data_IF_413933922503
#
_entry.id   IF_413933922503
#
_cell.length_a   1.000
_cell.length_b   1.000
_cell.length_c   1.000
_cell.angle_alpha   90.00
_cell.angle_beta   90.00
_cell.angle_gamma   90.00
#
_symmetry.space_group_name_H-M   'P 1'
#
loop_
_entity.id
_entity.type
_entity.pdbx_description
1 polymer ?
#
# COMPACT_ATOMS: atom_id res chain seq x y z
N UNK A 1 8.70 8.91 -30.82
CA UNK A 1 8.24 9.90 -29.81
C UNK A 1 7.20 9.68 -28.67
N UNK A 2 7.48 8.59 -28.41
CA UNK A 2 6.94 8.32 -26.89
C UNK A 2 8.08 8.45 -26.01
N UNK A 3 9.39 8.18 -25.90
CA UNK A 3 10.29 8.07 -24.87
C UNK A 3 10.68 9.60 -24.53
N UNK A 4 10.41 10.14 -25.86
CA UNK A 4 10.62 11.85 -25.59
C UNK A 4 9.47 12.67 -24.98
N UNK A 5 8.54 12.41 -25.19
CA UNK A 5 7.04 12.42 -24.47
C UNK A 5 7.34 12.12 -23.10
N UNK A 6 7.43 11.20 -22.71
CA UNK A 6 7.57 10.63 -21.26
C UNK A 6 8.81 11.34 -20.62
N UNK A 7 9.73 11.76 -21.11
CA UNK A 7 11.39 12.63 -20.67
C UNK A 7 11.00 14.07 -20.48
N UNK A 8 10.11 14.48 -21.46
CA UNK A 8 9.37 16.23 -21.56
C UNK A 8 8.66 16.30 -20.23
N UNK A 9 7.87 15.30 -20.45
CA UNK A 9 6.84 15.30 -18.73
C UNK A 9 7.50 15.25 -17.66
N UNK A 10 8.76 14.04 -17.07
CA UNK A 10 9.33 13.78 -16.58
C UNK A 10 9.89 15.52 -15.77
N UNK A 11 10.53 15.71 -16.64
CA UNK A 11 11.61 16.85 -16.59
C UNK A 11 10.48 17.72 -15.91
N UNK A 12 9.50 18.18 -16.57
CA UNK A 12 8.47 19.56 -15.89
C UNK A 12 7.89 18.65 -14.51
N UNK A 13 7.88 17.80 -14.43
CA UNK A 13 7.29 17.72 -13.10
C UNK A 13 8.44 17.38 -12.31
N UNK A 14 9.29 16.88 -12.49
CA UNK A 14 10.83 17.16 -11.40
C UNK A 14 11.08 18.46 -10.57
N UNK A 15 10.82 19.10 -11.97
CA UNK A 15 11.17 21.10 -12.02
C UNK A 15 9.85 21.82 -11.08
N UNK A 16 8.94 21.16 -11.29
CA UNK A 16 7.70 21.79 -10.37
C UNK A 16 7.32 21.40 -8.99
N UNK A 17 7.81 20.17 -8.41
CA UNK A 17 7.54 20.25 -7.03
C UNK A 17 8.82 19.60 -6.47
N UNK A 18 9.11 20.90 -5.38
CA UNK A 18 9.84 20.69 -4.42
C UNK A 18 10.12 19.40 -3.20
N UNK A 19 9.39 18.63 -3.43
CA UNK A 19 8.97 17.68 -2.67
C UNK A 19 9.89 16.32 -2.71
N UNK A 20 10.37 16.05 -4.09
CA UNK A 20 10.51 14.88 -4.33
C UNK A 20 11.94 15.07 -4.40
N UNK A 21 12.64 14.12 -3.11
CA UNK A 21 14.43 13.99 -3.95
C UNK A 21 14.32 13.20 -4.89
N UNK A 22 15.68 14.05 -5.52
CA UNK A 22 15.93 13.36 -7.19
C UNK A 22 16.40 11.57 -6.86
N UNK A 23 15.67 10.75 -6.19
CA UNK A 23 15.56 9.85 -5.99
C UNK A 23 15.82 8.80 -7.88
N UNK A 24 16.63 8.87 -8.77
CA UNK A 24 17.16 7.80 -9.51
C UNK A 24 17.61 6.98 -8.86
N UNK A 25 16.46 5.82 -8.58
CA UNK A 25 16.87 4.92 -7.59
C UNK A 25 17.69 3.98 -9.06
N UNK A 26 18.77 3.56 -9.02
CA UNK A 26 19.14 2.34 -9.56
C UNK A 26 19.38 1.13 -8.05
N UNK A 27 18.42 0.06 -8.24
CA UNK A 27 18.56 -0.82 -7.41
C UNK A 27 19.70 -1.16 -7.22
N UNK A 28 20.52 -0.90 -5.73
CA UNK A 28 22.05 -1.38 -5.72
C UNK A 28 22.07 -3.49 -5.40
N UNK A 29 21.37 -3.65 -6.72
CA UNK A 29 21.77 -5.25 -6.30
C UNK A 29 23.33 -5.58 -6.76
N UNK A 30 24.15 -5.24 -6.24
CA UNK A 30 25.72 -5.54 -6.16
C UNK A 30 25.13 -6.01 -4.44
N UNK A 31 26.02 -7.40 -4.31
CA UNK A 31 25.84 -8.29 -3.14
C UNK A 31 24.97 -9.14 -2.95
N UNK A 32 23.97 -9.22 -3.74
CA UNK A 32 23.16 -9.98 -3.82
C UNK A 32 23.81 -11.44 -4.41
N UNK A 33 23.51 -13.02 -3.68
CA UNK A 33 24.13 -13.86 -3.32
C UNK A 33 23.47 -14.92 -5.06
N UNK A 34 22.37 -14.90 -4.47
CA UNK A 34 21.24 -15.27 -5.46
C UNK A 34 20.01 -14.39 -5.85
N UNK A 35 20.00 -13.47 -6.60
CA UNK A 35 19.10 -12.74 -6.99
C UNK A 35 17.65 -13.55 -7.69
N UNK A 36 16.82 -13.03 -7.25
CA UNK A 36 15.60 -13.79 -8.05
C UNK A 36 14.59 -12.53 -7.77
N UNK A 37 13.63 -12.36 -8.89
CA UNK A 37 12.92 -11.43 -9.29
C UNK A 37 11.19 -11.81 -9.40
N UNK A 38 10.81 -10.86 -8.68
CA UNK A 38 9.36 -11.05 -8.49
C UNK A 38 9.01 -10.25 -9.74
N UNK A 39 7.21 -10.53 -9.76
CA UNK A 39 6.85 -9.93 -10.59
C UNK A 39 5.24 -9.37 -9.72
N UNK A 40 4.80 -8.40 -9.95
CA UNK A 40 3.66 -8.23 -9.29
C UNK A 40 2.67 -7.21 -10.85
N UNK A 41 1.44 -8.22 -11.10
CA UNK A 41 0.53 -8.00 -12.07
C UNK A 41 -0.86 -7.28 -11.34
N UNK A 42 -1.35 -6.10 -12.15
CA UNK A 42 -2.60 -5.70 -11.61
C UNK A 42 -3.45 -4.83 -12.59
N UNK A 43 -4.79 -5.68 -12.66
CA UNK A 43 -5.26 -4.73 -14.10
C UNK A 43 -6.28 -4.22 -13.21
N UNK A 44 -6.31 -3.06 -13.37
CA UNK A 44 -8.07 -1.96 -12.80
C UNK A 44 -9.08 -2.33 -13.35
N UNK A 45 -9.70 -3.11 -12.46
CA UNK A 45 -11.13 -3.61 -13.25
C UNK A 45 -12.06 -2.05 -12.47
N UNK A 46 -13.26 -2.38 -11.89
CA UNK A 46 -14.30 -1.60 -11.90
C UNK A 46 -14.12 -0.36 -11.10
N UNK A 47 -12.80 -0.73 -9.99
CA UNK A 47 -12.14 0.98 -9.47
C UNK A 47 -11.70 2.34 -10.57
N UNK A 48 -11.34 1.22 -11.78
CA UNK A 48 -11.18 2.85 -12.78
C UNK A 48 -12.62 3.06 -13.65
N UNK A 49 -13.45 2.45 -13.48
CA UNK A 49 -14.70 3.07 -13.88
C UNK A 49 -15.21 3.60 -13.08
N UNK A 50 -14.87 3.53 -11.54
CA UNK A 50 -15.33 4.59 -10.63
C UNK A 50 -14.77 5.97 -10.97
N UNK A 51 -13.67 5.48 -11.38
CA UNK A 51 -12.52 7.17 -11.22
C UNK A 51 -12.90 7.79 -12.05
N UNK A 52 -13.23 7.03 -13.61
CA UNK A 52 -13.58 7.50 -14.97
C UNK A 52 -14.55 8.44 -14.58
N UNK A 53 -16.21 7.74 -13.59
CA UNK A 53 -16.77 8.48 -14.02
C UNK A 53 -16.84 10.10 -13.13
N UNK A 54 -15.80 9.99 -11.78
CA UNK A 54 -15.94 11.02 -11.13
C UNK A 54 -14.53 11.95 -11.85
N UNK A 55 -13.85 11.45 -12.85
CA UNK A 55 -12.80 12.88 -13.64
C UNK A 55 -12.05 12.53 -12.64
N UNK A 56 -11.47 11.29 -11.72
CA UNK A 56 -10.43 11.59 -11.01
C UNK A 56 -8.85 10.60 -11.76
N UNK A 57 -8.82 11.25 -12.99
CA UNK A 57 -7.77 10.47 -13.21
C UNK A 57 -5.97 11.04 -13.00
N UNK A 58 -5.98 11.03 -12.56
CA UNK A 58 -4.60 11.69 -11.39
C UNK A 58 -4.47 10.68 -10.45
N UNK A 59 -5.24 10.34 -10.24
CA UNK A 59 -4.69 9.13 -8.48
C UNK A 59 -4.72 7.89 -8.80
N UNK A 60 -5.78 7.64 -10.02
CA UNK A 60 -5.42 6.02 -10.66
C UNK A 60 -3.89 5.63 -10.80
N UNK A 61 -3.29 6.02 -12.02
CA UNK A 61 -1.84 5.35 -12.10
C UNK A 61 -1.21 5.90 -11.11
N UNK A 62 -1.10 6.21 -9.67
CA UNK A 62 -0.54 6.36 -8.72
C UNK A 62 -1.12 4.93 -7.83
N UNK A 63 -2.37 5.24 -7.46
CA UNK A 63 -2.64 3.42 -6.75
C UNK A 63 -2.47 2.27 -7.35
N UNK A 64 -2.59 2.32 -8.68
CA UNK A 64 -1.88 1.56 -9.72
C UNK A 64 -0.49 0.64 -8.98
N UNK A 65 0.44 1.56 -9.03
CA UNK A 65 1.78 1.75 -8.65
C UNK A 65 1.64 1.11 -7.58
N UNK A 66 1.23 2.03 -6.81
CA UNK A 66 1.22 1.61 -5.27
C UNK A 66 1.16 0.11 -4.67
N UNK A 67 -0.46 -0.49 -5.10
CA UNK A 67 -0.71 -1.84 -5.02
C UNK A 67 0.40 -3.00 -5.34
N UNK A 68 0.74 -2.49 -6.55
CA UNK A 68 2.08 -3.71 -7.19
C UNK A 68 3.06 -3.57 -6.26
N UNK A 69 3.97 -1.87 -6.03
CA UNK A 69 4.73 -2.09 -5.34
C UNK A 69 4.71 -2.27 -3.78
N UNK A 70 3.66 -2.08 -3.22
CA UNK A 70 3.38 -2.39 -1.22
C UNK A 70 3.29 -3.85 -1.46
N UNK A 71 2.67 -5.30 -2.70
CA UNK A 71 2.66 -6.09 -2.75
C UNK A 71 4.38 -6.50 -2.77
N UNK A 72 5.33 -5.97 -3.63
CA UNK A 72 6.33 -6.31 -3.98
C UNK A 72 7.11 -5.96 -2.83
N UNK A 73 7.29 -5.15 -1.65
CA UNK A 73 7.56 -5.03 -0.65
C UNK A 73 7.04 -5.51 0.30
N UNK A 74 6.22 -6.27 0.63
CA UNK A 74 5.52 -7.39 1.18
C UNK A 74 6.20 -8.47 1.24
N UNK A 75 6.82 -8.85 -0.12
CA UNK A 75 7.79 -9.81 0.18
C UNK A 75 8.86 -9.76 0.07
N UNK A 76 9.59 -8.69 0.40
CA UNK A 76 10.75 -8.26 0.46
C UNK A 76 11.52 -8.39 -1.05
N UNK A 77 10.89 -7.97 -1.85
CA UNK A 77 11.22 -7.35 -2.56
C UNK A 77 11.73 -5.98 -2.93
N UNK A 78 12.92 -5.47 -3.53
CA UNK A 78 13.17 -4.19 -3.74
C UNK A 78 12.71 -3.96 -5.68
N UNK A 79 11.73 -3.12 -5.21
CA UNK A 79 11.33 -2.14 -6.58
C UNK A 79 12.52 -2.11 -7.85
N UNK A 80 12.37 -2.64 -8.88
CA UNK A 80 13.21 -2.72 -10.07
C UNK A 80 12.53 -1.41 -11.25
N UNK A 81 11.56 -2.21 -11.32
CA UNK A 81 10.83 -1.43 -12.83
C UNK A 81 9.58 -1.96 -12.77
N UNK A 82 8.05 -0.57 -13.21
CA UNK A 82 7.24 -0.76 -14.01
C UNK A 82 6.84 -0.34 -14.97
N UNK A 83 5.56 -1.30 -15.22
CA UNK A 83 5.40 -1.27 -17.39
C UNK A 83 3.56 -0.66 -16.74
N UNK A 84 3.27 0.17 -17.39
CA UNK A 84 2.33 1.06 -17.36
C UNK A 84 1.42 0.18 -18.47
N UNK A 85 0.39 -0.45 -19.15
CA UNK A 85 -0.31 -0.55 -20.25
C UNK A 85 -1.91 0.36 -20.31
N UNK A 86 -1.81 1.44 -21.03
CA UNK A 86 -3.09 2.44 -20.63
C UNK A 86 -3.55 2.51 -21.94
N UNK A 87 -5.06 2.93 -22.01
CA UNK A 87 -5.95 3.19 -23.22
C UNK A 87 -4.96 4.48 -23.65
N UNK A 88 -5.38 4.68 -25.05
CA UNK A 88 -4.40 6.16 -25.78
C UNK A 88 -5.79 7.69 -25.08
N UNK A 89 -7.09 7.06 -25.05
CA UNK A 89 -7.99 8.43 -24.67
C UNK A 89 -7.95 8.45 -23.67
N UNK A 90 -7.12 8.69 -22.71
CA UNK A 90 -6.87 8.86 -20.79
C UNK A 90 -5.41 8.77 -21.02
N UNK A 91 -4.70 8.65 -21.65
CA UNK A 91 -3.28 8.51 -21.54
C UNK A 91 -2.83 10.03 -20.82
N UNK A 92 -2.50 11.01 -21.60
CA UNK A 92 -2.07 12.12 -20.97
C UNK A 92 -2.51 12.51 -19.15
N UNK A 93 -3.84 12.43 -19.00
CA UNK A 93 -4.42 12.22 -18.07
C UNK A 93 -4.07 11.38 -17.05
N UNK A 94 -3.84 10.10 -16.79
CA UNK A 94 -2.94 9.19 -16.42
C UNK A 94 -1.26 9.24 -16.39
N UNK A 95 -1.16 9.55 -17.01
CA UNK A 95 0.61 9.36 -17.22
C UNK A 95 1.26 10.14 -15.72
N UNK A 96 0.97 11.43 -15.52
CA UNK A 96 1.28 11.51 -13.83
C UNK A 96 1.40 10.91 -13.03
N UNK A 97 -0.05 10.30 -12.90
CA UNK A 97 0.01 9.19 -11.93
C UNK A 97 1.06 8.16 -11.58
N UNK A 98 1.14 7.51 -12.58
CA UNK A 98 1.99 6.48 -13.01
C UNK A 98 3.63 7.06 -12.40
N UNK A 99 4.02 8.50 -13.12
CA UNK A 99 5.41 9.14 -12.48
C UNK A 99 5.27 9.45 -11.36
N UNK A 100 4.40 9.75 -10.94
CA UNK A 100 4.60 10.22 -9.18
C UNK A 100 4.46 8.93 -8.11
N UNK A 101 3.82 8.00 -8.54
CA UNK A 101 3.89 6.41 -8.29
C UNK A 101 5.13 6.03 -8.07
N UNK A 102 5.52 5.74 -9.21
CA UNK A 102 6.99 5.27 -9.18
C UNK A 102 8.43 5.72 -8.84
N UNK A 103 8.37 7.52 -8.78
CA UNK A 103 8.87 8.01 -8.75
C UNK A 103 9.05 7.62 -6.64
N UNK A 104 7.70 7.91 -5.85
CA UNK A 104 7.73 7.28 -4.48
C UNK A 104 7.97 5.71 -4.39
N UNK A 105 8.13 4.91 -5.11
CA UNK A 105 7.69 3.67 -5.41
C UNK A 105 9.50 3.44 -5.51
N UNK A 106 10.39 4.43 -5.94
CA UNK A 106 11.60 4.08 -6.49
C UNK A 106 12.22 2.95 -7.14
N UNK A 107 10.99 3.01 -8.29
CA UNK A 107 11.51 1.83 -9.78
C UNK A 107 10.95 3.22 -10.99
N UNK A 108 12.08 2.49 -11.91
CA UNK A 108 11.78 2.85 -13.31
C UNK A 108 10.37 2.61 -13.90
N UNK A 109 9.93 3.99 -14.77
CA UNK A 109 8.67 3.37 -15.44
C UNK A 109 8.69 3.52 -17.03
N UNK A 110 8.16 2.22 -17.63
CA UNK A 110 7.63 2.15 -18.77
C UNK A 110 6.17 2.34 -19.16
N UNK A 111 5.64 3.27 -20.47
CA UNK A 111 4.26 3.20 -20.69
C UNK A 111 3.82 2.63 -22.33
N UNK A 112 3.06 1.85 -21.71
CA UNK A 112 3.30 1.27 -23.31
C UNK A 112 1.07 1.64 -23.89
N UNK A 113 1.23 2.62 -24.48
CA UNK A 113 -0.08 3.08 -25.55
C UNK A 113 -0.93 1.84 -25.97
N UNK A 114 -1.99 0.96 -25.30
CA UNK A 114 -2.54 -0.20 -25.77
C UNK A 114 -4.05 0.06 -26.76
N UNK A 115 -4.81 -0.61 -27.45
CA UNK A 115 -5.95 -0.20 -27.86
C UNK A 115 -7.12 -1.13 -26.79
N UNK A 116 -6.57 -1.52 -25.86
CA UNK A 116 -7.43 -2.35 -24.73
C UNK A 116 -8.00 -1.08 -23.74
N UNK A 117 -9.18 -0.78 -23.00
CA UNK A 117 -10.08 -0.27 -22.52
C UNK A 117 -9.35 -0.30 -20.83
N UNK A 118 -8.62 -1.31 -20.52
CA UNK A 118 -8.28 -1.68 -19.54
C UNK A 118 -6.76 -0.71 -18.40
N UNK A 119 -6.58 -0.44 -17.73
CA UNK A 119 -5.18 -0.13 -17.30
C UNK A 119 -4.73 -1.63 -16.45
N UNK A 120 -3.82 -1.97 -17.39
CA UNK A 120 -2.85 -3.14 -16.45
C UNK A 120 -1.23 -2.26 -15.97
N UNK A 121 -1.13 -2.77 -14.75
CA UNK A 121 0.07 -2.41 -13.91
C UNK A 121 1.20 -3.56 -14.19
N UNK A 122 2.55 -3.94 -14.38
CA UNK A 122 3.52 -4.97 -14.13
C UNK A 122 4.38 -4.16 -12.88
N UNK A 123 4.80 -4.62 -12.14
CA UNK A 123 5.91 -4.16 -11.38
C UNK A 123 6.57 -5.39 -11.56
N UNK A 124 8.02 -5.47 -11.22
CA UNK A 124 9.07 -5.97 -11.21
C UNK A 124 10.19 -5.26 -9.91
N UNK A 125 10.35 -6.77 -9.36
CA UNK A 125 11.16 -6.34 -7.99
C UNK A 125 12.43 -7.17 -8.03
N UNK A 126 13.25 -7.16 -7.27
CA UNK A 126 14.11 -8.27 -7.12
C UNK A 126 14.63 -8.05 -5.05
N UNK A 127 15.41 -9.63 -5.09
CA UNK A 127 15.49 -9.89 -3.57
C UNK A 127 16.19 -10.94 -3.86
N UNK A 128 17.60 -10.92 -2.67
CA UNK A 128 18.08 -12.10 -2.39
C UNK A 128 18.18 -13.50 -1.91
N UNK A 129 17.96 -14.51 -2.98
CA UNK A 129 17.41 -15.92 -2.13
C UNK A 129 15.93 -16.22 -2.41
N UNK A 130 15.20 -16.72 -1.63
CA UNK A 130 14.04 -16.89 -1.80
C UNK A 130 13.10 -15.84 -1.51
N UNK A 131 12.16 -15.16 -2.52
CA UNK A 131 11.53 -13.82 -2.41
C UNK A 131 9.89 -13.78 -1.80
N UNK A 132 10.05 -14.70 -1.08
CA UNK A 132 8.91 -14.86 -0.21
C UNK A 132 9.71 -14.77 1.78
N UNK A 133 9.21 -13.76 2.35
CA UNK A 133 9.92 -13.44 3.62
C UNK A 133 10.30 -14.76 4.28
N UNK A 134 11.22 -14.97 4.65
CA UNK A 134 11.69 -16.18 5.67
C UNK A 134 10.30 -16.20 6.70
N UNK A 135 9.36 -16.73 6.24
CA UNK A 135 7.99 -16.58 7.70
C UNK A 135 8.67 -17.14 8.73
N UNK A 136 9.01 -16.38 9.49
CA UNK A 136 10.39 -16.78 10.86
C UNK A 136 9.22 -16.19 12.02
N UNK A 137 8.20 -15.43 11.77
CA UNK A 137 7.35 -15.10 12.58
C UNK A 137 7.01 -16.27 13.85
N UNK A 138 7.45 -15.89 14.96
CA UNK A 138 7.60 -16.84 16.46
C UNK A 138 6.43 -15.85 17.46
N UNK A 139 6.21 -16.88 18.56
CA UNK A 139 5.48 -16.44 19.67
C UNK A 139 6.60 -14.64 20.68
N UNK A 140 5.81 -14.28 20.71
CA UNK A 140 7.02 -12.69 21.32
C UNK A 140 7.05 -11.65 20.53
N UNK A 141 7.17 -12.16 18.96
CA UNK A 141 7.32 -10.56 17.96
C UNK A 141 6.44 -10.04 18.20
N UNK A 142 6.89 -8.44 17.81
CA UNK A 142 5.68 -7.14 18.15
C UNK A 142 5.49 -7.20 16.26
N UNK A 143 4.08 -6.33 16.70
CA UNK A 143 3.54 -6.10 15.23
C UNK A 143 3.90 -4.28 15.40
N UNK A 144 4.55 -4.16 14.55
CA UNK A 144 4.59 -2.50 14.37
C UNK A 144 3.62 -2.14 12.89
N UNK A 145 2.44 -1.60 13.32
CA UNK A 145 1.47 -0.86 11.90
C UNK A 145 2.03 0.17 11.60
N UNK A 146 1.44 0.87 10.62
CA UNK A 146 2.37 1.50 9.39
C UNK A 146 0.43 2.34 9.13
N UNK A 147 0.24 3.58 9.28
CA UNK A 147 -0.93 4.39 9.00
C UNK A 147 -1.04 4.13 7.58
N UNK A 148 -2.23 3.82 7.15
CA UNK A 148 -2.99 4.27 5.97
C UNK A 148 -3.12 5.41 5.67
N UNK A 149 -3.62 5.72 4.52
CA UNK A 149 -3.88 7.17 4.08
C UNK A 149 -5.66 7.41 4.37
N UNK A 150 -6.08 6.13 4.06
CA UNK A 150 -7.76 6.12 4.31
C UNK A 150 -7.91 4.41 3.82
N UNK A 151 -8.95 4.39 2.89
CA UNK A 151 -9.33 3.18 2.87
C UNK A 151 -8.37 2.35 1.95
N UNK A 152 -7.83 3.13 1.34
CA UNK A 152 -7.13 2.50 0.08
C UNK A 152 -7.72 2.28 -0.92
N UNK A 153 -6.72 2.37 -2.32
CA UNK A 153 -8.05 1.89 -3.49
C UNK A 153 -8.14 0.55 -3.52
N UNK A 154 -7.96 -0.32 -2.94
CA UNK A 154 -8.16 -1.96 -3.02
C UNK A 154 -9.31 -1.85 -2.31
N UNK A 155 -10.23 -0.90 -1.61
CA UNK A 155 -11.72 -0.90 -0.64
C UNK A 155 -12.65 -0.01 -1.44
N UNK A 156 -12.05 0.58 -2.78
CA UNK A 156 -12.83 1.87 -3.23
C UNK A 156 -14.39 1.19 -3.64
N UNK A 157 -14.57 0.09 -4.53
CA UNK A 157 -15.74 -0.62 -5.09
C UNK A 157 -16.27 -0.78 -3.93
N UNK A 158 -15.74 -1.57 -2.63
CA UNK A 158 -17.24 -1.97 -2.06
C UNK A 158 -17.21 -1.15 -0.88
N UNK A 159 -16.52 0.22 -0.53
CA UNK A 159 -17.10 1.48 0.12
C UNK A 159 -18.27 2.01 -0.55
N UNK A 160 -18.06 2.18 -1.99
CA UNK A 160 -18.64 2.35 -3.12
C UNK A 160 -20.33 2.06 -2.83
N UNK A 161 -20.36 0.76 -3.04
CA UNK A 161 -21.05 -0.49 -2.91
C UNK A 161 -22.33 0.23 -1.41
N UNK A 162 -21.03 0.21 -0.12
CA UNK A 162 -22.02 0.28 0.87
C UNK A 162 -22.45 1.11 1.25
N UNK A 163 -21.84 2.29 1.08
CA UNK A 163 -22.16 3.63 0.94
C UNK A 163 -23.08 4.38 0.22
N UNK A 164 -23.73 3.61 -0.93
CA UNK A 164 -24.65 3.72 -1.95
C UNK A 164 -24.47 4.72 -2.96
N UNK A 165 -23.08 5.11 -3.10
CA UNK A 165 -22.76 6.07 -3.89
C UNK A 165 -23.23 6.76 -5.17
N UNK A 166 -23.82 7.73 -5.61
CA UNK A 166 -24.16 8.60 -6.89
C UNK A 166 -23.66 10.14 -7.22
N UNK A 167 -24.15 10.52 -7.89
CA UNK A 167 -23.11 11.66 -8.40
C UNK A 167 -23.49 12.87 -7.40
N UNK A 168 -24.55 12.64 -6.39
CA UNK A 168 -24.85 13.84 -5.45
C UNK A 168 -24.20 13.52 -4.44
N UNK A 169 -23.96 12.53 -3.29
CA UNK A 169 -23.86 12.08 -2.34
C UNK A 169 -22.38 11.71 -1.93
N UNK A 170 -21.55 11.40 -3.22
CA UNK A 170 -20.21 11.73 -3.38
C UNK A 170 -19.53 13.06 -3.04
N UNK A 171 -20.20 13.97 -3.60
CA UNK A 171 -20.08 15.25 -3.63
C UNK A 171 -20.05 16.44 -2.41
N UNK A 172 -21.08 15.72 -0.95
CA UNK A 172 -21.10 15.79 0.09
C UNK A 172 -20.10 15.97 0.88
N UNK A 173 -19.97 17.14 1.77
CA UNK A 173 -19.40 17.15 2.96
C UNK A 173 -20.06 16.24 3.71
N UNK A 174 -19.23 15.41 4.75
CA UNK A 174 -19.42 14.02 5.46
C UNK A 174 -19.15 14.34 6.62
N UNK A 175 -20.11 14.70 7.91
CA UNK A 175 -19.75 15.10 9.17
C UNK A 175 -18.40 14.30 9.72
N UNK A 176 -18.69 13.13 9.82
CA UNK A 176 -17.48 11.75 10.25
C UNK A 176 -16.28 12.13 9.94
N UNK A 177 -16.46 12.33 8.70
CA UNK A 177 -14.65 12.87 7.72
C UNK A 177 -13.95 14.25 7.17
N UNK A 178 -14.78 14.88 8.08
CA UNK A 178 -14.65 16.55 7.49
C UNK A 178 -14.63 16.90 6.88
N UNK A 179 -14.20 16.39 5.44
CA UNK A 179 -14.40 16.71 4.09
C UNK A 179 -15.62 16.25 2.89
N UNK A 180 -15.48 16.20 1.70
CA UNK A 180 -16.21 15.67 0.92
C UNK A 180 -16.05 13.86 0.88
N UNK A 181 -16.79 13.12 0.54
CA UNK A 181 -16.87 11.57 0.93
C UNK A 181 -16.06 11.82 -0.52
N UNK A 182 -15.93 12.27 -1.81
CA UNK A 182 -14.53 12.27 -2.93
C UNK A 182 -13.53 12.03 -2.66
N UNK A 183 -13.31 13.05 -1.81
CA UNK A 183 -11.50 13.50 -1.64
C UNK A 183 -11.15 12.32 -0.32
N UNK A 184 -12.14 11.93 0.32
CA UNK A 184 -12.22 10.73 1.28
C UNK A 184 -11.60 9.28 0.65
N UNK A 185 -12.53 9.05 -0.18
CA UNK A 185 -12.43 7.79 -1.38
C UNK A 185 -11.34 7.89 -2.01
N UNK A 186 -11.19 8.80 -2.87
CA UNK A 186 -9.50 9.12 -3.60
C UNK A 186 -8.72 9.72 -3.12
N UNK A 187 -8.36 9.71 -1.55
CA UNK A 187 -7.45 9.62 -0.93
C UNK A 187 -6.28 8.86 -1.48
N UNK A 188 -5.20 9.59 -1.88
CA UNK A 188 -4.00 8.61 -2.60
C UNK A 188 -4.15 7.63 -1.88
N UNK A 189 -3.46 6.08 -2.19
CA UNK A 189 -2.85 5.43 -1.40
C UNK A 189 -1.42 5.73 -0.82
N UNK A 190 -1.09 4.92 0.42
CA UNK A 190 -0.16 5.19 0.95
C UNK A 190 1.02 3.81 0.37
N UNK A 191 2.25 4.34 -0.12
CA UNK A 191 3.58 3.81 -0.58
C UNK A 191 4.22 3.60 0.51
N UNK A 192 4.75 2.57 1.02
CA UNK A 192 6.09 1.92 2.10
C UNK A 192 7.17 1.35 2.23
N UNK A 193 7.35 1.70 0.45
CA UNK A 193 9.10 1.29 -0.20
C UNK A 193 9.91 1.88 1.04
N UNK A 194 10.09 3.07 1.26
CA UNK A 194 11.39 4.24 1.83
C UNK A 194 11.72 3.59 3.21
N UNK A 195 10.24 3.37 4.19
CA UNK A 195 10.36 2.94 5.53
C UNK A 195 10.77 1.35 5.18
N UNK A 196 10.31 0.65 4.91
CA UNK A 196 10.28 -1.00 4.94
C UNK A 196 11.98 -1.16 4.54
N UNK A 197 12.41 -0.17 3.25
CA UNK A 197 13.70 -0.59 3.10
C UNK A 197 15.10 0.59 4.00
N UNK A 198 14.48 1.09 4.45
CA UNK A 198 15.31 1.78 5.90
C UNK A 198 15.72 0.80 7.15
N UNK A 199 14.40 -0.13 6.85
CA UNK A 199 14.76 -1.04 8.33
C UNK A 199 15.45 -1.90 7.44
N UNK A 200 15.28 -2.25 6.78
CA UNK A 200 16.14 -3.56 6.19
C UNK A 200 17.74 -3.21 5.70
N UNK A 201 17.93 -2.40 5.16
CA UNK A 201 19.47 -1.97 4.14
C UNK A 201 20.16 -1.18 5.11
N UNK A 202 19.34 -0.28 6.07
CA UNK A 202 20.09 0.67 6.92
C UNK A 202 20.26 0.31 8.46
N UNK A 203 19.03 -0.15 9.01
CA UNK A 203 18.89 -0.49 9.98
C UNK A 203 18.93 -2.10 10.30
N UNK A 204 19.94 -3.11 9.42
CA UNK A 204 20.29 -4.42 9.38
C UNK A 204 19.18 -5.00 10.16
N UNK A 205 18.20 -5.11 10.62
CA UNK A 205 16.96 -5.84 11.15
C UNK A 205 16.15 -6.74 10.54
N UNK A 206 16.42 -8.05 11.00
CA UNK A 206 16.08 -9.12 10.25
C UNK A 206 14.02 -8.59 10.55
N UNK A 207 13.69 -8.34 9.43
CA UNK A 207 11.99 -8.80 9.41
C UNK A 207 11.34 -10.44 9.41
N UNK A 208 10.81 -10.71 10.04
CA UNK A 208 10.10 -12.17 10.49
C UNK A 208 8.97 -12.19 9.30
N UNK A 209 8.22 -11.31 9.29
CA UNK A 209 7.11 -10.41 8.48
C UNK A 209 7.08 -9.50 8.01
N UNK A 210 6.15 -9.02 6.40
CA UNK A 210 5.64 -7.92 6.40
C UNK A 210 4.23 -8.05 5.73
N UNK A 211 3.20 -7.57 6.10
CA UNK A 211 1.69 -7.96 5.90
C UNK A 211 1.17 -6.90 5.08
N UNK A 212 1.17 -6.38 3.62
CA UNK A 212 -0.13 -5.26 2.86
C UNK A 212 -1.00 -5.53 3.32
N UNK A 213 -2.32 -4.63 4.04
CA UNK A 213 -3.46 -4.96 4.52
C UNK A 213 -4.34 -4.15 3.89
N UNK A 214 -4.11 -3.54 2.54
CA UNK A 214 -5.13 -2.79 1.59
C UNK A 214 -6.07 -3.73 0.93
N UNK A 215 -5.52 -5.07 0.49
CA UNK A 215 -6.28 -5.90 -0.48
C UNK A 215 -7.09 -6.27 0.55
N UNK A 216 -7.30 -7.05 1.60
CA UNK A 216 -7.73 -7.96 2.20
C UNK A 216 -8.01 -7.88 3.73
N UNK A 217 -8.09 -6.15 4.06
CA UNK A 217 -8.28 -6.34 5.62
C UNK A 217 -7.29 -6.54 6.74
N UNK A 218 -7.38 -5.95 7.76
CA UNK A 218 -6.45 -6.37 8.88
C UNK A 218 -6.21 -7.64 9.30
N UNK A 219 -6.98 -8.33 9.78
CA UNK A 219 -7.18 -9.61 10.15
C UNK A 219 -6.63 -10.90 9.00
N UNK A 220 -7.47 -10.54 7.51
CA UNK A 220 -6.56 -11.92 6.81
C UNK A 220 -5.51 -11.37 6.10
N UNK A 221 -5.00 -9.91 6.35
CA UNK A 221 -3.20 -9.58 5.89
C UNK A 221 -2.53 -9.91 7.24
N UNK A 222 -2.64 -10.09 8.32
CA UNK A 222 -2.04 -10.24 9.35
C UNK A 222 -1.91 -12.14 9.54
N UNK A 223 -3.05 -12.65 9.27
CA UNK A 223 -3.33 -14.18 9.25
C UNK A 223 -2.50 -15.19 8.52
N UNK A 224 -2.45 -14.11 7.05
CA UNK A 224 -1.67 -14.64 6.19
C UNK A 224 -0.19 -14.82 6.41
N UNK A 225 0.67 -13.73 7.40
CA UNK A 225 2.05 -13.95 7.26
C UNK A 225 2.04 -14.44 8.74
N UNK A 226 1.22 -15.30 9.49
CA UNK A 226 1.26 -16.61 10.52
C UNK A 226 1.47 -17.44 10.27
N UNK A 227 2.73 -18.55 10.24
CA UNK A 227 2.87 -19.94 10.82
C UNK A 227 1.59 -21.01 11.23
N UNK A 228 1.54 -21.63 11.02
CA UNK A 228 1.37 -22.93 12.00
C UNK A 228 1.55 -22.61 13.56
N UNK A 229 0.91 -23.07 14.57
CA UNK A 229 1.99 -22.95 15.91
C UNK A 229 1.46 -21.26 16.53
N UNK A 230 1.46 -20.69 15.49
CA UNK A 230 1.31 -18.98 16.01
C UNK A 230 0.28 -18.30 16.44
N UNK A 231 -0.35 -17.13 16.72
CA UNK A 231 -1.44 -16.38 16.37
C UNK A 231 -1.04 -15.01 17.23
N UNK A 232 -1.59 -14.11 16.50
CA UNK A 232 -1.54 -12.91 16.77
C UNK A 232 -2.84 -12.10 17.45
N UNK A 233 -2.27 -11.21 18.21
CA UNK A 233 -3.50 -10.31 19.01
C UNK A 233 -2.82 -8.95 18.83
N UNK A 234 -4.37 -8.33 18.23
CA UNK A 234 -4.14 -6.46 17.85
C UNK A 234 -4.81 -5.83 18.68
N UNK A 235 -4.56 -4.54 19.13
CA UNK A 235 -4.97 -3.63 20.06
C UNK A 235 -5.77 -2.35 19.88
N UNK A 236 -6.87 -2.66 19.14
CA UNK A 236 -6.84 -1.52 18.56
C UNK A 236 -7.11 -0.18 19.21
N UNK A 237 -6.97 0.17 20.63
CA UNK A 237 -7.07 1.02 21.16
C UNK A 237 -5.87 1.79 20.91
N UNK A 238 -4.71 1.10 20.69
CA UNK A 238 -3.01 1.41 20.59
C UNK A 238 -3.00 2.51 18.77
N UNK A 239 -3.82 2.54 18.52
CA UNK A 239 -3.96 3.31 16.89
C UNK A 239 -5.20 4.21 16.33
N UNK A 240 -5.02 5.31 15.49
CA UNK A 240 -5.97 5.44 15.34
C UNK A 240 -6.98 5.58 14.34
N UNK A 241 -8.24 5.44 14.35
CA UNK A 241 -8.84 5.31 13.24
C UNK A 241 -9.96 6.63 12.67
N UNK A 242 -9.97 6.71 10.73
CA UNK A 242 -10.73 7.35 10.40
C UNK A 242 -12.14 7.31 10.74
N UNK A 243 -12.51 8.33 10.75
CA UNK A 243 -14.31 8.31 10.83
C UNK A 243 -14.93 7.43 9.65
N UNK A 244 -14.12 7.61 8.63
CA UNK A 244 -15.02 6.82 7.47
C UNK A 244 -14.99 5.34 7.80
N UNK A 245 -14.68 4.75 8.42
CA UNK A 245 -14.63 3.31 8.82
C UNK A 245 -15.82 3.20 9.56
N UNK A 246 -16.37 4.05 10.87
CA UNK A 246 -17.08 4.08 11.61
C UNK A 246 -18.49 4.21 10.59
N UNK A 247 -18.29 4.91 9.61
CA UNK A 247 -19.65 5.62 8.38
C UNK A 247 -19.60 3.98 7.32
N UNK A 248 -18.89 3.08 7.43
CA UNK A 248 -19.01 2.24 6.56
C UNK A 248 -19.73 1.14 7.55
N UNK A 249 -18.99 1.05 8.76
CA UNK A 249 -19.67 0.08 10.02
C UNK A 249 -21.16 0.33 9.93
N UNK A 250 -22.13 1.67 10.08
CA UNK A 250 -23.02 1.52 10.11
C UNK A 250 -23.98 1.27 9.40
N UNK A 251 -23.67 1.83 7.68
CA UNK A 251 -24.37 1.58 6.44
C UNK A 251 -24.50 0.38 6.03
N UNK A 252 -23.41 -0.43 6.30
CA UNK A 252 -23.04 -2.00 6.10
C UNK A 252 -24.02 -3.10 6.86
N UNK A 253 -23.76 -2.70 8.55
CA UNK A 253 -24.52 -3.21 9.36
C UNK A 253 -23.23 -4.32 9.81
N UNK A 254 -22.23 -4.28 9.32
CA UNK A 254 -20.99 -5.20 9.63
C UNK A 254 -20.76 -4.73 11.49
N UNK A 255 -20.39 -6.01 11.95
CA UNK A 255 -20.10 -6.09 13.27
C UNK A 255 -18.03 -5.98 13.23
N UNK A 256 -17.85 -5.47 14.23
CA UNK A 256 -16.28 -4.98 14.38
C UNK A 256 -15.47 -6.06 13.23
N UNK A 257 -15.61 -7.32 13.91
CA UNK A 257 -14.58 -8.52 13.03
C UNK A 257 -14.83 -8.23 11.82
N UNK A 258 -15.68 -8.40 11.10
CA UNK A 258 -16.26 -8.13 9.41
C UNK A 258 -15.47 -6.57 9.41
N UNK A 259 -15.39 -5.68 10.17
CA UNK A 259 -14.88 -4.25 9.70
C UNK A 259 -13.38 -4.52 9.30
N UNK A 260 -12.61 -5.60 10.33
CA UNK A 260 -11.21 -6.04 10.11
C UNK A 260 -10.90 -7.16 9.47
N UNK A 261 -11.50 -7.91 8.94
CA UNK A 261 -11.63 -8.62 7.80
C UNK A 261 -11.68 -8.19 6.40
N UNK A 262 -12.25 -6.60 6.47
CA UNK A 262 -12.57 -6.45 5.21
C UNK A 262 -12.28 -4.62 4.76
N UNK A 263 -11.64 -4.55 6.16
CA UNK A 263 -10.99 -3.29 5.09
C UNK A 263 -9.58 -2.79 6.37
N UNK A 264 -8.65 -1.92 6.08
CA UNK A 264 -7.51 -1.77 6.82
C UNK A 264 -7.14 -1.26 8.20
N UNK A 265 -8.25 -0.50 8.15
CA UNK A 265 -8.64 -0.03 9.91
C UNK A 265 -7.95 0.88 10.05
N UNK A 266 -7.30 1.59 9.24
CA UNK A 266 -6.20 2.71 9.49
C UNK A 266 -4.76 2.27 9.53
N UNK A 267 -4.71 0.76 9.28
CA UNK A 267 -3.06 0.32 9.72
C UNK A 267 -3.50 -0.29 7.97
N UNK A 268 -2.04 0.40 7.22
CA UNK A 268 -2.03 -0.13 5.87
C UNK A 268 -1.21 -1.13 5.36
N UNK A 269 -0.10 -1.20 6.03
CA UNK A 269 1.09 -2.15 6.65
C UNK A 269 1.45 -2.58 8.09
N UNK A 270 1.55 -4.11 7.86
CA UNK A 270 1.68 -4.51 9.14
C UNK A 270 3.63 -5.05 8.89
N UNK A 271 4.16 -5.11 10.13
CA UNK A 271 5.81 -5.38 10.29
C UNK A 271 5.69 -6.45 11.12
N UNK A 272 6.49 -7.80 11.46
CA UNK A 272 6.72 -8.33 12.40
C UNK A 272 8.14 -8.27 12.51
N UNK A 273 8.57 -7.83 14.12
CA UNK A 273 10.46 -8.02 14.55
C UNK A 273 10.32 -8.59 15.83
N UNK A 274 10.94 -8.86 15.84
CA UNK A 274 11.43 -9.77 17.11
C UNK A 274 11.35 -8.54 18.25
N UNK A 275 10.71 -8.47 19.27
CA UNK A 275 10.79 -7.82 20.37
C UNK A 275 11.61 -6.69 20.72
N UNK A 276 13.23 -7.60 20.93
CA UNK A 276 14.34 -6.83 21.25
C UNK A 276 14.71 -5.72 20.35
N UNK A 277 13.94 -5.44 19.19
CA UNK A 277 14.34 -4.97 17.33
C UNK A 277 13.26 -3.31 18.10
N UNK A 278 11.91 -4.27 18.43
CA UNK A 278 10.46 -2.91 18.35
C UNK A 278 11.34 -1.72 18.97
N UNK A 279 11.59 -1.42 19.58
CA UNK A 279 12.11 -0.16 20.08
C UNK A 279 12.81 0.57 19.04
N UNK A 280 13.83 0.36 18.79
CA UNK A 280 15.04 0.70 17.70
C UNK A 280 14.12 1.00 16.35
N UNK A 281 13.48 0.21 15.80
CA UNK A 281 12.62 0.03 14.60
C UNK A 281 11.60 1.40 14.77
N UNK A 282 11.07 1.69 15.86
CA UNK A 282 9.73 2.36 16.07
C UNK A 282 10.31 4.14 15.83
N UNK A 283 11.59 4.31 17.09
CA UNK A 283 12.48 5.33 17.08
C UNK A 283 12.79 5.80 15.66
N UNK A 284 13.74 4.89 14.82
CA UNK A 284 13.96 5.21 13.63
C UNK A 284 12.93 5.24 12.99
N UNK A 285 11.89 4.64 12.92
CA UNK A 285 11.06 5.15 11.68
C UNK A 285 10.48 6.52 11.93
N UNK A 286 10.14 6.69 13.37
CA UNK A 286 9.84 8.02 13.58
C UNK A 286 10.79 9.59 13.59
N UNK A 287 12.17 9.31 13.09
CA UNK A 287 12.94 10.13 13.01
C UNK A 287 12.77 9.92 11.14
N UNK A 288 12.31 9.48 10.64
CA UNK A 288 12.12 9.66 9.16
C UNK A 288 10.89 10.20 8.61
N UNK A 289 9.99 10.83 9.64
CA UNK A 289 8.48 11.58 9.88
C UNK A 289 7.46 10.22 9.18
N UNK A 290 7.65 9.27 9.85
CA UNK A 290 6.67 8.10 9.72
C UNK A 290 6.00 7.96 11.42
N UNK A 291 5.16 7.59 11.32
CA UNK A 291 4.22 7.37 12.86
C UNK A 291 3.24 5.86 12.63
N UNK A 292 4.50 5.10 13.04
CA UNK A 292 4.31 3.41 13.17
C UNK A 292 3.80 3.73 14.44
N UNK A 293 2.82 2.36 14.81
CA UNK A 293 2.06 1.93 16.47
C UNK A 293 2.61 0.61 16.52
N UNK A 294 2.78 0.01 17.35
CA UNK A 294 2.82 -1.17 18.24
C UNK A 294 1.66 -1.65 18.18
N UNK A 295 0.81 -2.12 17.10
CA UNK A 295 -0.66 -2.39 17.14
C UNK A 295 -0.99 -4.27 17.97
N UNK A 296 0.06 -4.46 18.42
CA UNK A 296 -0.11 -5.73 18.50
C UNK A 296 1.23 -6.76 19.40
N UNK A 297 1.05 -8.27 18.99
CA UNK A 297 2.28 -8.79 19.75
C UNK A 297 1.45 -10.97 19.25
N UNK A 298 2.24 -11.69 18.85
CA UNK A 298 2.84 -12.45 18.81
C UNK A 298 2.59 -13.80 19.72
N UNK A 299 2.02 -14.67 19.42
CA UNK A 299 1.53 -15.65 20.69
C UNK A 299 2.09 -16.73 20.59
N UNK A 300 1.95 -17.85 20.62
CA UNK A 300 1.93 -19.54 20.89
C UNK A 300 0.45 -19.58 20.55
N UNK A 301 0.00 -20.34 19.81
CA UNK A 301 -1.38 -21.19 19.50
C UNK A 301 -1.75 -21.05 18.28
N UNK A 302 -2.97 -21.49 17.92
CA UNK A 302 -3.67 -21.91 16.87
C UNK A 302 -3.77 -20.96 15.94
N UNK A 303 -3.34 -21.27 14.45
CA UNK A 303 -2.89 -20.05 13.40
C UNK A 303 -4.33 -19.28 13.11
N UNK A 304 -4.45 -18.12 14.16
CA UNK A 304 -5.56 -16.98 14.27
C UNK A 304 -4.67 -15.57 14.24
N UNK A 305 -5.77 -14.78 14.38
CA UNK A 305 -5.85 -13.17 14.68
C UNK A 305 -7.41 -12.90 15.59
N UNK A 306 -6.89 -12.32 17.01
CA UNK A 306 -7.72 -12.17 17.83
C UNK A 306 -7.42 -10.37 18.02
N UNK A 307 -8.95 -9.52 17.88
CA UNK A 307 -8.84 -8.23 18.68
C UNK A 307 -8.98 -8.05 19.68
N UNK A 308 -8.19 -7.60 20.54
CA UNK A 308 -8.23 -7.65 21.65
C UNK A 308 -8.58 -5.85 22.23
N UNK A 309 -9.52 -6.18 23.25
CA UNK A 309 -10.30 -4.21 23.63
C UNK A 309 -9.87 -4.26 24.73
#
# INVERSE_FOLDING_TARGET
>A
MINTYTETILDQFIESDDQFPTCVYEPIIDGFANPVRLVERYTMGENAAIAYQLEKYDTIGFDCVTKCINNLVSKGAIPESFTAEIPDAFAEQLIPGFIKGCLKGCCSLEIKISNKSTITGTAVGVCDGECASQNTVKSGDRLIGFLSSGLHFDALVKAAEILKLDEENIKEIVPEIFCKMEDELFRRSKIYVQPIMHVINNLNVPLNAVSYTGEKGLINGINKMLPEGVKARIWPEDFPMSGIYELIRRESGYSMSEMFENFNMGIGLVMAVDKKYAGHVMGSLIQMGEHPYVIGCCYEGNKSVEIIW
#
